data_IF_274733083638
#
_entry.id   IF_274733083638
#
_cell.length_a   1.000
_cell.length_b   1.000
_cell.length_c   1.000
_cell.angle_alpha   90.00
_cell.angle_beta   90.00
_cell.angle_gamma   90.00
#
_symmetry.space_group_name_H-M   'P 1'
#
loop_
_entity.id
_entity.type
_entity.pdbx_description
1 polymer ?
#
# COMPACT_ATOMS: atom_id res chain seq x y z
N UNK A 1 -53.23 6.99 -12.97
CA UNK A 1 -52.61 8.75 -13.78
C UNK A 1 -53.41 9.83 -12.47
N UNK A 2 -52.72 10.67 -11.56
CA UNK A 2 -53.30 11.90 -11.30
C UNK A 2 -52.03 12.71 -11.47
N UNK A 3 -52.39 14.05 -12.51
CA UNK A 3 -51.47 15.33 -12.38
C UNK A 3 -50.85 15.87 -11.59
N UNK A 4 -49.45 16.48 -11.00
CA UNK A 4 -48.81 17.06 -10.71
C UNK A 4 -49.19 18.77 -10.95
N UNK A 5 -49.60 19.56 -10.14
CA UNK A 5 -49.37 21.11 -10.42
C UNK A 5 -48.23 21.52 -9.19
N UNK A 6 -47.65 23.02 -9.91
CA UNK A 6 -47.40 23.95 -10.14
C UNK A 6 -45.86 24.05 -9.72
N UNK A 7 -44.95 24.72 -10.53
CA UNK A 7 -44.20 25.66 -10.24
C UNK A 7 -44.63 27.03 -10.02
N UNK A 8 -44.05 28.09 -9.14
CA UNK A 8 -42.80 28.76 -9.92
C UNK A 8 -42.17 29.24 -8.91
N UNK A 9 -41.39 30.49 -8.79
CA UNK A 9 -40.90 31.16 -9.49
C UNK A 9 -39.20 31.35 -9.55
N UNK A 10 -38.56 31.90 -10.43
CA UNK A 10 -37.15 32.40 -10.96
C UNK A 10 -36.20 33.86 -9.50
N UNK A 11 -35.63 32.98 -8.59
CA UNK A 11 -35.04 33.89 -7.68
C UNK A 11 -33.80 34.27 -8.28
N UNK A 12 -33.89 35.40 -9.00
CA UNK A 12 -32.81 36.37 -8.97
C UNK A 12 -31.54 36.81 -8.04
N UNK A 13 -30.48 36.84 -8.25
CA UNK A 13 -29.60 37.82 -8.13
C UNK A 13 -28.53 36.85 -6.52
N UNK A 14 -27.49 36.24 -6.98
CA UNK A 14 -26.72 36.97 -5.48
C UNK A 14 -24.86 36.92 -6.49
N UNK A 15 -24.83 38.12 -6.32
CA UNK A 15 -23.56 39.22 -6.81
C UNK A 15 -22.26 38.34 -6.62
N UNK A 16 -21.29 37.89 -7.12
CA UNK A 16 -20.40 37.04 -7.07
C UNK A 16 -19.58 38.44 -6.69
N UNK A 17 -18.67 38.17 -5.56
CA UNK A 17 -17.56 39.41 -5.09
C UNK A 17 -16.43 38.86 -6.50
N UNK A 18 -16.25 40.12 -7.21
CA UNK A 18 -15.03 40.20 -8.45
C UNK A 18 -14.03 40.26 -7.33
N UNK A 19 -13.11 39.33 -7.22
CA UNK A 19 -11.77 39.27 -6.81
C UNK A 19 -10.42 39.50 -7.91
N UNK A 20 -10.77 40.93 -8.19
CA UNK A 20 -9.54 41.45 -8.98
C UNK A 20 -8.42 41.17 -8.67
N UNK A 21 -7.48 40.73 -8.57
CA UNK A 21 -5.89 40.63 -8.55
C UNK A 21 -4.79 40.06 -9.23
N UNK A 22 -4.51 41.23 -10.09
CA UNK A 22 -3.25 40.95 -10.55
C UNK A 22 -2.31 40.30 -9.91
N UNK A 23 -2.06 39.27 -11.00
CA UNK A 23 -0.39 38.66 -10.93
C UNK A 23 0.42 39.82 -11.97
N UNK A 24 1.53 39.70 -11.67
CA UNK A 24 2.64 40.61 -12.24
C UNK A 24 3.35 39.17 -13.36
N UNK A 25 2.94 39.56 -14.48
CA UNK A 25 3.91 38.27 -15.62
C UNK A 25 5.34 38.73 -15.27
N UNK A 26 5.80 38.07 -14.57
CA UNK A 26 7.66 37.63 -14.61
C UNK A 26 7.83 36.98 -15.70
N UNK A 27 8.71 37.50 -16.69
CA UNK A 27 9.65 36.92 -17.79
C UNK A 27 10.95 36.37 -17.18
N UNK A 28 11.12 35.70 -17.21
CA UNK A 28 13.03 35.20 -17.12
C UNK A 28 13.14 34.18 -17.84
N UNK A 29 14.38 34.53 -19.22
CA UNK A 29 15.15 33.65 -20.33
C UNK A 29 15.53 32.78 -18.92
N UNK A 30 15.61 31.52 -19.69
CA UNK A 30 16.31 30.54 -19.82
C UNK A 30 17.55 30.10 -21.35
N UNK A 31 18.18 30.81 -21.10
CA UNK A 31 19.21 31.23 -21.99
C UNK A 31 20.30 29.62 -21.91
N UNK A 32 20.20 29.16 -23.24
CA UNK A 32 20.70 27.99 -23.75
C UNK A 32 22.09 27.97 -23.32
N UNK A 33 22.80 27.50 -22.71
CA UNK A 33 24.16 26.97 -22.31
C UNK A 33 24.83 25.59 -22.85
N UNK A 34 25.12 25.28 -24.17
CA UNK A 34 25.61 24.21 -24.81
C UNK A 34 27.44 24.55 -24.57
N UNK A 35 27.93 23.84 -23.77
CA UNK A 35 29.00 23.25 -23.69
C UNK A 35 29.94 22.11 -23.69
N UNK A 36 30.61 21.92 -24.61
CA UNK A 36 31.32 20.97 -25.19
C UNK A 36 32.14 20.21 -24.39
N UNK A 37 32.06 18.98 -24.08
CA UNK A 37 33.55 18.18 -24.51
C UNK A 37 34.76 18.01 -24.03
N UNK A 38 35.33 17.23 -23.15
CA UNK A 38 36.53 16.86 -23.07
C UNK A 38 36.49 15.57 -22.91
N UNK A 39 37.15 14.64 -23.92
CA UNK A 39 37.28 12.92 -23.86
C UNK A 39 38.83 13.22 -23.20
N UNK A 40 38.96 12.41 -22.69
CA UNK A 40 40.56 12.23 -22.11
C UNK A 40 40.65 10.82 -22.17
N UNK A 41 41.40 10.38 -23.40
CA UNK A 41 42.29 9.44 -24.15
C UNK A 41 43.30 9.22 -23.65
N UNK A 42 43.03 8.21 -22.29
CA UNK A 42 44.23 8.24 -21.21
C UNK A 42 44.63 6.62 -21.35
N UNK A 43 45.99 6.52 -21.98
CA UNK A 43 47.01 5.47 -22.11
C UNK A 43 47.42 4.05 -21.25
N UNK A 44 46.86 3.32 -22.17
CA UNK A 44 47.20 1.80 -21.22
C UNK A 44 48.98 1.58 -21.41
N UNK A 45 49.39 0.94 -20.60
CA UNK A 45 50.80 0.83 -20.36
C UNK A 45 50.81 -0.73 -19.68
N UNK A 46 51.23 -1.23 -21.35
CA UNK A 46 51.46 -3.03 -20.99
C UNK A 46 52.71 -3.13 -20.28
N UNK A 47 52.68 -3.50 -18.66
CA UNK A 47 53.89 -4.43 -18.35
C UNK A 47 53.65 -5.90 -18.73
N UNK A 48 54.45 -6.36 -19.28
CA UNK A 48 54.68 -7.71 -19.32
C UNK A 48 55.72 -8.49 -18.10
N UNK A 49 55.74 -9.04 -17.46
CA UNK A 49 56.65 -9.28 -16.35
C UNK A 49 55.82 -10.35 -15.77
N UNK A 50 56.22 -11.69 -15.84
CA UNK A 50 55.55 -13.05 -15.34
C UNK A 50 56.19 -13.24 -13.92
N UNK A 51 55.15 -13.14 -12.37
CA UNK A 51 55.49 -13.69 -11.64
C UNK A 51 54.92 -15.41 -11.38
N UNK A 52 55.34 -16.04 -11.55
CA UNK A 52 54.59 -17.77 -10.42
C UNK A 52 53.22 -17.65 -9.55
N UNK A 53 52.12 -18.22 -10.37
CA UNK A 53 50.93 -18.36 -10.03
C UNK A 53 51.19 -19.66 -8.78
N UNK A 54 51.61 -18.97 -7.21
CA UNK A 54 51.38 -19.98 -6.14
C UNK A 54 50.14 -19.76 -5.24
N UNK A 55 48.85 -19.13 -5.96
CA UNK A 55 47.82 -18.63 -4.90
C UNK A 55 46.44 -19.91 -4.91
N UNK A 56 46.55 -21.12 -5.28
CA UNK A 56 45.27 -22.23 -5.67
C UNK A 56 44.82 -21.97 -4.59
N UNK A 57 43.86 -22.25 -4.20
CA UNK A 57 42.88 -22.14 -2.64
C UNK A 57 42.71 -20.95 -1.88
N UNK A 58 43.32 -19.75 -2.26
CA UNK A 58 41.75 -19.16 -1.51
C UNK A 58 40.47 -19.12 -2.12
N UNK A 59 39.12 -19.33 -1.00
CA UNK A 59 37.82 -19.50 -1.21
C UNK A 59 37.97 -17.99 -1.51
N UNK A 60 37.37 -18.34 -3.00
CA UNK A 60 37.12 -16.21 -4.20
C UNK A 60 36.31 -16.01 -3.47
N UNK A 61 36.12 -15.24 -2.59
CA UNK A 61 34.90 -14.36 -1.68
C UNK A 61 34.04 -14.38 -3.12
N UNK A 62 33.45 -14.90 -3.20
CA UNK A 62 32.00 -14.64 -3.93
C UNK A 62 31.53 -13.28 -4.14
N UNK A 63 32.22 -12.10 -4.81
CA UNK A 63 31.43 -10.84 -4.80
C UNK A 63 29.83 -11.02 -4.88
N UNK A 64 29.36 -10.14 -3.72
CA UNK A 64 27.92 -10.55 -3.66
C UNK A 64 27.46 -9.94 -4.60
N UNK A 65 27.05 -10.45 -5.79
CA UNK A 65 26.03 -9.83 -6.76
C UNK A 65 25.48 -8.61 -6.18
N UNK A 66 25.75 -6.86 -6.68
CA UNK A 66 25.19 -6.25 -5.77
C UNK A 66 23.71 -6.55 -5.93
N UNK A 67 23.03 -6.05 -4.20
CA UNK A 67 21.85 -6.19 -4.35
C UNK A 67 20.79 -5.37 -5.17
N UNK A 68 19.96 -5.79 -5.90
CA UNK A 68 19.26 -5.15 -6.98
C UNK A 68 17.95 -5.25 -6.88
N UNK A 69 16.93 -4.65 -6.54
CA UNK A 69 15.34 -4.80 -6.13
C UNK A 69 14.96 -4.75 -7.67
N UNK A 70 14.51 -5.14 -8.22
CA UNK A 70 13.31 -5.75 -9.44
C UNK A 70 12.13 -4.87 -8.99
N UNK A 71 12.12 -3.87 -10.15
CA UNK A 71 10.29 -2.74 -10.03
C UNK A 71 9.22 -4.24 -9.73
N UNK A 72 9.26 -5.18 -10.44
CA UNK A 72 7.95 -6.32 -10.60
C UNK A 72 8.02 -6.71 -9.28
N UNK A 73 9.03 -6.71 -8.26
CA UNK A 73 8.89 -7.50 -6.79
C UNK A 73 8.28 -5.96 -6.22
N UNK A 74 8.23 -4.82 -6.02
CA UNK A 74 7.51 -3.48 -5.61
C UNK A 74 6.16 -3.48 -5.67
N UNK A 75 6.05 -3.63 -7.17
CA UNK A 75 4.62 -3.63 -7.35
C UNK A 75 4.08 -2.24 -7.84
N UNK A 76 3.14 -2.13 -8.12
CA UNK A 76 2.73 -0.68 -8.61
C UNK A 76 1.43 0.16 -7.64
N UNK A 77 1.19 1.33 -7.15
CA UNK A 77 0.17 1.84 -6.66
C UNK A 77 -0.92 2.51 -7.12
N UNK A 78 -2.30 2.04 -7.50
CA UNK A 78 -3.19 2.36 -8.59
C UNK A 78 -3.78 2.85 -7.57
N UNK A 79 -4.94 4.11 -7.32
CA UNK A 79 -5.67 4.45 -6.35
C UNK A 79 -7.05 4.08 -7.14
N UNK A 80 -6.75 4.26 -8.50
CA UNK A 80 -8.25 3.73 -8.99
C UNK A 80 -8.62 2.55 -10.15
N UNK A 81 -7.76 1.82 -9.32
CA UNK A 81 -8.18 0.16 -9.39
C UNK A 81 -8.98 -0.21 -8.75
N UNK A 82 -9.92 -0.98 -9.26
CA UNK A 82 -11.30 -1.24 -8.44
C UNK A 82 -10.46 -2.73 -7.49
N UNK A 83 -10.45 -2.67 -5.93
CA UNK A 83 -10.90 -3.85 -5.20
C UNK A 83 -11.69 -4.89 -5.30
N UNK A 84 -11.94 -5.85 -6.11
CA UNK A 84 -12.56 -6.83 -6.24
C UNK A 84 -13.04 -8.16 -5.18
N UNK A 85 -11.41 -7.94 -5.08
CA UNK A 85 -11.12 -9.18 -4.08
C UNK A 85 -11.54 -8.31 -1.89
N UNK A 86 -11.02 -7.39 -1.97
CA UNK A 86 -11.29 -6.43 -1.07
C UNK A 86 -9.84 -6.58 -0.03
N UNK A 87 -8.75 -7.49 -0.65
CA UNK A 87 -7.63 -7.36 -0.03
C UNK A 87 -6.28 -6.52 -0.01
N UNK A 88 -6.96 -5.55 -0.90
CA UNK A 88 -6.36 -3.92 -1.15
C UNK A 88 -4.62 -4.10 -1.97
N UNK A 89 -5.11 -5.17 -3.07
CA UNK A 89 -4.00 -5.56 -4.05
C UNK A 89 -4.98 -6.51 -4.98
N UNK A 90 -4.38 -6.49 -6.44
CA UNK A 90 -4.82 -7.18 -7.49
C UNK A 90 -3.28 -7.59 -8.14
N UNK A 91 -3.38 -8.88 -8.46
CA UNK A 91 -2.50 -10.27 -8.91
C UNK A 91 -2.53 -10.15 -10.09
N UNK A 92 -1.75 -9.88 -11.25
CA UNK A 92 -1.90 -10.45 -12.46
C UNK A 92 -0.77 -10.64 -13.46
N UNK A 93 -0.14 -12.15 -13.05
CA UNK A 93 0.05 -12.99 -13.32
C UNK A 93 1.49 -12.51 -12.15
N UNK A 94 2.46 -11.82 -12.94
CA UNK A 94 3.79 -11.46 -12.10
C UNK A 94 3.37 -10.05 -11.88
N UNK A 95 3.01 -9.26 -11.91
CA UNK A 95 2.52 -8.00 -11.80
C UNK A 95 1.26 -7.80 -10.26
N UNK A 96 1.97 -6.78 -9.40
CA UNK A 96 1.31 -6.48 -8.42
C UNK A 96 0.96 -4.99 -7.83
N UNK A 97 -0.46 -4.90 -8.06
CA UNK A 97 -0.85 -3.48 -8.09
C UNK A 97 -1.56 -3.50 -6.70
N UNK A 98 -1.61 -2.59 -6.25
CA UNK A 98 -2.24 -2.15 -4.74
C UNK A 98 -3.20 -1.15 -5.20
N UNK A 99 -4.10 -1.48 -4.83
CA UNK A 99 -5.44 -0.29 -4.90
C UNK A 99 -5.42 0.11 -3.20
N UNK A 100 -4.66 0.33 -2.33
CA UNK A 100 -4.49 0.09 -0.71
C UNK A 100 -3.16 0.97 -0.66
N UNK A 101 -2.96 2.43 -0.13
CA UNK A 101 -1.75 2.41 0.23
C UNK A 101 -0.89 1.98 1.53
N UNK A 102 -2.11 1.66 2.18
CA UNK A 102 -1.68 0.54 3.24
C UNK A 102 -0.75 -0.74 2.96
N UNK A 103 -1.56 -1.57 2.06
CA UNK A 103 -0.98 -2.81 1.46
C UNK A 103 0.41 -2.33 1.03
N UNK A 104 0.34 -1.35 -0.12
CA UNK A 104 1.82 -0.40 -0.90
C UNK A 104 3.05 -0.25 0.22
N UNK A 105 2.53 0.31 1.14
CA UNK A 105 3.64 0.94 2.37
C UNK A 105 3.64 -0.46 3.13
N UNK A 106 3.17 -1.89 3.39
CA UNK A 106 4.01 -3.01 3.90
C UNK A 106 4.72 -3.43 3.26
N UNK A 107 4.22 -4.05 1.92
CA UNK A 107 5.39 -4.48 0.86
C UNK A 107 6.14 -3.57 0.61
N UNK A 108 6.55 -2.29 0.85
CA UNK A 108 7.59 -1.33 0.81
C UNK A 108 8.40 -1.66 1.63
N UNK A 109 7.61 -1.88 2.96
CA UNK A 109 8.86 -1.94 4.27
C UNK A 109 9.00 -3.79 4.64
N UNK A 110 8.64 -4.33 4.19
CA UNK A 110 9.15 -5.92 3.87
C UNK A 110 10.20 -6.23 2.74
N UNK A 111 11.02 -5.10 1.87
CA UNK A 111 11.29 -5.02 0.86
C UNK A 111 12.90 -4.28 1.41
N UNK A 112 12.48 -3.77 2.59
CA UNK A 112 13.78 -3.03 3.43
C UNK A 112 13.93 -3.45 4.96
N UNK A 113 13.25 -4.57 4.96
CA UNK A 113 13.52 -5.29 6.45
C UNK A 113 14.44 -5.62 6.88
N UNK A 114 15.65 -6.27 5.77
CA UNK A 114 16.96 -6.77 6.00
C UNK A 114 17.83 -5.51 6.20
N UNK A 115 18.22 -5.56 7.75
CA UNK A 115 19.52 -4.59 7.88
C UNK A 115 20.63 -4.14 7.15
N UNK A 116 21.06 -5.48 6.54
CA UNK A 116 22.07 -5.08 5.55
C UNK A 116 21.97 -4.18 4.57
N UNK A 117 21.08 -4.32 4.21
CA UNK A 117 20.30 -4.06 2.33
C UNK A 117 19.53 -2.49 2.98
N UNK A 118 19.21 -2.14 3.83
CA UNK A 118 17.70 -1.30 4.70
C UNK A 118 17.98 0.11 3.54
N UNK A 119 18.99 1.13 3.68
CA UNK A 119 19.69 2.19 3.11
C UNK A 119 19.82 2.03 1.60
N UNK A 120 20.41 0.98 0.88
CA UNK A 120 20.65 0.28 -0.32
C UNK A 120 19.23 0.35 -0.85
N UNK A 121 18.35 -0.36 -0.52
CA UNK A 121 16.99 -0.93 -1.08
C UNK A 121 15.69 0.57 -0.64
N UNK A 122 15.77 1.37 0.67
CA UNK A 122 15.39 2.34 0.13
C UNK A 122 15.68 3.60 -0.51
N UNK A 123 17.08 3.19 -0.75
CA UNK A 123 17.52 4.20 -1.85
C UNK A 123 17.05 4.02 -3.40
N UNK A 124 17.16 2.97 -3.79
CA UNK A 124 16.83 1.92 -4.99
C UNK A 124 14.73 2.72 -5.05
N UNK A 125 14.19 2.18 -3.66
CA UNK A 125 12.73 2.26 -4.56
C UNK A 125 12.53 3.35 -4.46
N UNK A 126 13.49 4.43 -3.87
CA UNK A 126 13.02 5.93 -3.86
C UNK A 126 13.62 6.71 -5.26
N UNK A 127 14.20 5.95 -5.86
CA UNK A 127 15.10 6.46 -7.44
C UNK A 127 13.85 5.75 -8.26
N UNK A 128 13.03 4.90 -7.67
CA UNK A 128 12.13 5.20 -9.42
C UNK A 128 10.65 4.66 -8.66
N UNK A 129 10.09 5.59 -7.64
CA UNK A 129 9.42 5.56 -6.86
C UNK A 129 8.40 6.37 -7.90
N UNK A 130 8.29 7.14 -8.88
CA UNK A 130 7.83 7.98 -9.58
C UNK A 130 7.30 6.55 -11.05
N UNK A 131 7.86 5.40 -10.87
CA UNK A 131 7.31 4.71 -11.82
C UNK A 131 6.06 3.27 -11.00
N UNK A 132 6.45 3.82 -9.91
CA UNK A 132 5.34 2.92 -9.13
C UNK A 132 3.87 3.45 -8.95
N UNK A 133 3.91 4.63 -9.39
CA UNK A 133 2.63 5.20 -9.23
C UNK A 133 1.77 5.48 -10.88
N UNK A 134 0.43 4.51 -10.36
CA UNK A 134 -0.45 4.15 -11.25
C UNK A 134 -1.65 5.37 -11.46
N UNK A 135 -2.66 5.42 -12.28
CA UNK A 135 -3.86 5.97 -11.98
C UNK A 135 -3.44 7.43 -11.78
N UNK A 136 -4.16 8.55 -10.85
CA UNK A 136 -4.16 9.39 -10.34
C UNK A 136 -2.49 10.19 -9.66
N UNK A 137 -2.37 8.91 -8.68
CA UNK A 137 -0.79 9.00 -8.00
C UNK A 137 -0.24 9.55 -9.17
N UNK A 138 0.06 9.67 -9.96
CA UNK A 138 1.42 10.49 -10.83
C UNK A 138 1.14 11.54 -11.26
N UNK A 139 -0.39 11.97 -11.61
CA UNK A 139 -0.55 13.26 -11.54
C UNK A 139 -0.08 14.35 -10.46
N UNK A 140 -0.72 13.79 -9.18
CA UNK A 140 -0.68 14.23 -7.67
C UNK A 140 0.87 14.36 -7.85
N UNK A 141 1.76 13.70 -7.89
CA UNK A 141 2.61 14.17 -7.69
C UNK A 141 3.79 14.28 -8.83
N UNK A 142 3.14 15.37 -10.03
CA UNK A 142 3.85 16.02 -10.97
C UNK A 142 3.09 17.14 -11.17
N UNK A 143 1.57 17.26 -10.89
CA UNK A 143 0.77 18.34 -11.32
C UNK A 143 0.40 19.15 -9.72
N UNK A 144 0.09 18.29 -8.59
CA UNK A 144 -0.51 18.80 -7.39
C UNK A 144 0.84 19.42 -6.65
N UNK A 145 1.90 18.57 -6.26
CA UNK A 145 2.99 19.04 -5.96
C UNK A 145 3.84 19.81 -6.35
N UNK A 146 4.28 21.22 -5.62
CA UNK A 146 5.65 21.98 -6.06
C UNK A 146 6.37 21.43 -6.33
N UNK A 147 7.52 21.91 -7.10
CA UNK A 147 9.12 21.55 -7.14
C UNK A 147 9.70 21.60 -5.94
N UNK A 148 9.49 22.56 -5.10
CA UNK A 148 10.24 22.47 -3.70
C UNK A 148 9.53 21.54 -2.75
N UNK A 149 8.13 21.19 -2.72
CA UNK A 149 7.72 19.86 -2.26
C UNK A 149 8.22 18.67 -2.67
N UNK A 150 8.66 17.96 -3.55
CA UNK A 150 9.09 17.35 -4.60
C UNK A 150 10.49 16.89 -3.88
N UNK A 151 11.31 18.32 -3.82
CA UNK A 151 12.38 17.84 -3.74
C UNK A 151 12.87 18.01 -2.45
N UNK A 152 11.90 18.77 -0.86
CA UNK A 152 11.81 18.10 0.04
C UNK A 152 11.53 16.99 0.71
N UNK A 153 10.71 16.26 -0.46
CA UNK A 153 10.42 14.85 -0.03
C UNK A 153 11.14 14.04 -0.04
N UNK A 154 11.81 14.38 -1.64
CA UNK A 154 13.12 13.30 -1.80
C UNK A 154 14.70 13.24 -1.04
N UNK A 155 14.89 14.77 -0.65
CA UNK A 155 15.41 14.70 0.85
C UNK A 155 15.54 14.06 1.67
N UNK A 156 14.16 13.85 2.04
CA UNK A 156 13.81 13.37 3.26
C UNK A 156 14.07 11.93 3.53
N UNK A 157 13.74 11.28 2.28
CA UNK A 157 14.17 9.99 1.91
C UNK A 157 12.74 9.47 1.63
N UNK A 158 12.54 7.85 1.53
CA UNK A 158 11.35 6.74 1.06
C UNK A 158 10.09 6.96 2.16
N UNK A 159 10.87 7.18 3.38
CA UNK A 159 9.74 7.20 4.19
C UNK A 159 8.84 8.54 4.61
N UNK A 160 9.25 10.13 4.29
CA UNK A 160 8.57 11.00 4.03
C UNK A 160 7.75 10.78 2.75
N UNK A 161 8.28 10.12 1.47
CA UNK A 161 7.56 10.14 0.26
C UNK A 161 6.32 9.18 0.54
N UNK A 162 6.44 8.18 1.94
CA UNK A 162 5.34 7.52 1.84
C UNK A 162 4.96 8.01 3.08
N UNK A 163 4.89 8.86 3.82
CA UNK A 163 3.78 9.39 4.56
C UNK A 163 3.36 10.68 3.83
N UNK A 164 3.61 11.23 2.79
CA UNK A 164 2.80 12.16 1.67
C UNK A 164 1.57 11.44 1.08
N UNK A 165 2.40 10.35 0.47
CA UNK A 165 1.31 9.04 -0.04
C UNK A 165 0.35 8.78 0.54
N UNK A 166 0.43 8.52 2.33
CA UNK A 166 -0.41 8.13 2.63
C UNK A 166 -1.42 9.04 3.32
N UNK A 167 -1.03 10.79 3.30
CA UNK A 167 -1.48 11.57 3.74
C UNK A 167 -2.98 11.66 2.36
N UNK A 168 -2.46 12.02 1.19
CA UNK A 168 -3.22 11.84 0.07
C UNK A 168 -4.25 11.19 -0.34
N UNK A 169 -3.66 9.83 -0.56
CA UNK A 169 -4.47 8.61 -1.02
C UNK A 169 -5.11 7.32 0.56
N UNK A 170 -4.88 8.11 1.93
CA UNK A 170 -5.21 7.39 2.89
C UNK A 170 -7.16 7.44 2.78
N UNK A 171 -7.77 6.31 3.41
CA UNK A 171 -9.07 6.73 3.62
C UNK A 171 -9.12 7.59 4.59
N UNK A 172 -10.50 8.65 4.26
CA UNK A 172 -10.49 9.36 5.51
C UNK A 172 -11.04 8.71 6.28
N UNK A 173 -10.81 9.50 7.81
CA UNK A 173 -10.74 9.12 9.27
C UNK A 173 -12.30 8.42 9.59
N UNK A 174 -13.60 8.99 9.27
CA UNK A 174 -14.78 8.97 9.33
C UNK A 174 -15.17 7.90 8.33
N UNK A 175 -14.76 7.76 6.76
CA UNK A 175 -14.71 7.00 6.09
C UNK A 175 -14.64 5.14 7.09
N UNK A 176 -13.08 5.15 7.13
CA UNK A 176 -12.65 4.27 7.75
C UNK A 176 -13.16 3.32 9.14
N UNK A 177 -13.94 4.76 9.82
CA UNK A 177 -14.61 4.32 10.98
C UNK A 177 -15.61 3.31 10.32
N UNK A 178 -16.69 4.22 9.45
CA UNK A 178 -17.98 3.69 8.79
C UNK A 178 -17.59 2.27 8.50
N UNK A 179 -16.78 2.05 7.57
CA UNK A 179 -16.41 0.27 7.44
C UNK A 179 -15.66 -0.35 8.60
N UNK A 180 -15.10 0.43 9.46
CA UNK A 180 -14.52 -1.13 10.32
C UNK A 180 -16.03 -1.10 11.10
N UNK A 181 -16.67 -0.47 11.14
CA UNK A 181 -18.27 -0.45 12.11
C UNK A 181 -19.19 -0.88 10.89
N UNK A 182 -19.18 -1.60 9.69
CA UNK A 182 -20.02 -1.68 8.99
C UNK A 182 -20.10 -3.44 8.83
N UNK A 183 -21.26 -4.24 9.07
CA UNK A 183 -21.83 -5.50 8.77
C UNK A 183 -20.95 -6.43 9.78
N UNK A 184 -21.34 -7.58 9.33
CA UNK A 184 -20.95 -8.76 9.98
C UNK A 184 -20.77 -9.85 9.12
N UNK A 185 -19.78 -10.67 9.61
CA UNK A 185 -19.18 -12.11 8.48
C UNK A 185 -19.74 -12.98 9.16
N UNK A 186 -20.91 -13.58 7.44
CA UNK A 186 -22.22 -14.37 7.80
C UNK A 186 -22.03 -16.16 7.53
N UNK A 187 -22.25 -17.22 7.85
CA UNK A 187 -21.90 -18.22 7.64
C UNK A 187 -21.89 -18.18 5.87
N UNK A 188 -22.80 -17.50 5.05
CA UNK A 188 -23.15 -17.98 3.50
C UNK A 188 -21.91 -17.31 3.15
N UNK A 189 -20.99 -16.37 3.29
CA UNK A 189 -19.98 -15.73 3.04
C UNK A 189 -18.88 -17.07 3.21
N UNK A 190 -18.30 -17.69 4.20
CA UNK A 190 -17.84 -18.58 4.41
C UNK A 190 -18.14 -19.69 3.89
N UNK A 191 -19.51 -19.83 3.82
CA UNK A 191 -19.75 -21.20 2.31
C UNK A 191 -19.10 -20.82 1.00
N UNK A 192 -19.66 -20.09 0.54
CA UNK A 192 -18.99 -18.98 -0.42
C UNK A 192 -17.25 -18.68 -1.06
N UNK A 193 -16.75 -18.68 -0.02
CA UNK A 193 -15.43 -18.43 -0.20
C UNK A 193 -14.60 -19.00 1.60
N UNK A 194 -13.85 -20.13 1.13
CA UNK A 194 -13.56 -20.26 2.06
C UNK A 194 -12.21 -19.64 2.92
N UNK A 195 -11.68 -18.25 2.59
CA UNK A 195 -10.74 -17.32 2.93
C UNK A 195 -11.50 -15.99 3.22
N UNK A 196 -13.11 -15.95 3.41
CA UNK A 196 -13.42 -14.74 3.87
C UNK A 196 -13.46 -14.85 4.81
N UNK A 197 -13.50 -15.53 6.05
CA UNK A 197 -12.70 -15.32 7.51
C UNK A 197 -11.54 -14.20 7.24
N UNK A 198 -10.54 -14.87 7.27
CA UNK A 198 -9.26 -13.81 6.82
C UNK A 198 -9.50 -12.57 5.93
N UNK A 199 -10.05 -12.72 5.12
CA UNK A 199 -10.36 -11.57 4.04
C UNK A 199 -11.59 -10.52 5.11
N UNK A 200 -12.06 -10.86 5.49
CA UNK A 200 -12.77 -9.88 6.27
C UNK A 200 -11.64 -9.53 8.09
N UNK A 201 -11.50 -10.39 8.76
CA UNK A 201 -10.65 -10.29 9.46
C UNK A 201 -9.55 -8.60 8.97
N UNK A 202 -9.04 -9.12 8.03
CA UNK A 202 -7.74 -8.09 6.98
C UNK A 202 -8.05 -6.98 7.05
N UNK A 203 -9.57 -6.91 6.28
CA UNK A 203 -10.33 -5.90 6.00
C UNK A 203 -10.77 -4.89 7.61
N UNK A 204 -11.03 -5.85 8.37
CA UNK A 204 -11.00 -5.16 9.47
C UNK A 204 -9.62 -4.31 10.18
N UNK A 205 -8.95 -5.18 10.09
CA UNK A 205 -7.69 -4.58 10.93
C UNK A 205 -7.02 -3.58 9.88
N UNK A 206 -7.39 -2.93 8.51
CA UNK A 206 -6.60 -2.37 7.69
C UNK A 206 -7.79 -1.30 8.23
N UNK A 207 -9.18 -1.21 8.22
CA UNK A 207 -9.65 0.14 8.51
C UNK A 207 -9.39 0.64 9.84
N UNK A 208 -9.73 -0.53 10.93
CA UNK A 208 -9.25 0.42 12.44
C UNK A 208 -7.79 0.72 12.23
N UNK A 209 -6.64 0.71 11.75
CA UNK A 209 -5.59 0.95 11.59
C UNK A 209 -5.48 2.34 10.66
N UNK A 210 -6.23 2.63 9.97
CA UNK A 210 -6.92 3.84 9.11
C UNK A 210 -7.47 4.96 10.21
N UNK A 211 -8.57 4.18 11.12
CA UNK A 211 -9.44 4.89 11.54
C UNK A 211 -8.88 5.49 13.25
N UNK A 212 -7.41 4.77 13.29
CA UNK A 212 -6.83 5.12 14.20
C UNK A 212 -7.18 4.39 15.68
N UNK A 213 -8.16 3.49 15.97
CA UNK A 213 -8.57 2.59 16.31
C UNK A 213 -7.50 1.16 16.43
N UNK A 214 -6.55 1.10 15.66
CA UNK A 214 -5.48 0.22 16.27
C UNK A 214 -3.99 1.06 16.28
N UNK A 215 -3.68 0.90 17.56
CA UNK A 215 -2.34 1.97 17.75
C UNK A 215 -1.12 1.94 16.50
N UNK A 216 -0.61 2.34 16.70
CA UNK A 216 1.05 2.44 15.46
C UNK A 216 1.91 1.04 15.72
N UNK A 217 1.97 1.49 17.02
CA UNK A 217 2.64 -0.58 17.70
C UNK A 217 2.24 -1.53 17.94
N UNK A 218 0.85 -1.59 17.51
CA UNK A 218 -0.16 -2.68 16.95
C UNK A 218 -0.68 -3.23 19.00
N UNK A 219 0.17 -2.18 20.03
CA UNK A 219 -0.22 -2.56 21.59
C UNK A 219 -1.65 -2.98 21.85
N UNK A 220 -2.40 -2.50 21.23
CA UNK A 220 -4.25 -2.71 21.61
C UNK A 220 -4.82 -3.56 20.35
N UNK A 221 -4.00 -4.73 20.01
CA UNK A 221 -4.40 -5.40 19.05
C UNK A 221 -5.38 -6.58 18.98
N UNK A 222 -5.20 -7.14 20.45
CA UNK A 222 -6.13 -8.12 21.22
C UNK A 222 -7.78 -7.77 21.26
N UNK A 223 -7.65 -5.92 21.58
CA UNK A 223 -9.01 -4.93 21.70
C UNK A 223 -9.36 -4.96 20.62
N UNK A 224 -8.80 -5.01 19.58
CA UNK A 224 -9.24 -4.59 17.99
C UNK A 224 -9.57 -6.26 17.62
N UNK A 225 -9.20 -7.37 17.88
CA UNK A 225 -9.64 -8.45 17.20
C UNK A 225 -11.06 -8.81 17.99
N UNK A 226 -10.36 -8.69 19.17
CA UNK A 226 -12.04 -9.09 20.33
C UNK A 226 -13.46 -8.68 19.81
N UNK A 227 -13.00 -7.30 19.35
CA UNK A 227 -13.98 -6.50 18.82
C UNK A 227 -14.54 -7.08 17.03
N UNK A 228 -13.40 -7.45 16.35
CA UNK A 228 -13.69 -8.25 15.26
C UNK A 228 -14.63 -9.25 15.34
N UNK A 229 -14.17 -10.23 16.22
CA UNK A 229 -14.76 -11.77 16.55
C UNK A 229 -16.07 -11.49 17.02
N UNK A 230 -16.39 -10.62 17.95
CA UNK A 230 -17.90 -10.54 18.34
C UNK A 230 -19.07 -9.73 17.34
N UNK A 231 -18.31 -9.14 16.19
CA UNK A 231 -19.22 -9.57 15.19
C UNK A 231 -19.23 -10.83 14.23
N UNK A 232 -18.58 -11.45 14.38
CA UNK A 232 -18.89 -13.11 13.58
C UNK A 232 -20.58 -13.41 13.92
N UNK A 233 -21.27 -14.07 12.86
CA UNK A 233 -22.14 -14.77 13.15
C UNK A 233 -21.67 -16.01 14.49
N UNK A 234 -23.38 -16.41 15.20
CA UNK A 234 -23.03 -17.10 16.15
C UNK A 234 -22.51 -18.60 15.85
N UNK A 235 -22.86 -18.94 14.61
CA UNK A 235 -22.18 -20.47 14.02
C UNK A 235 -20.79 -20.28 13.93
N UNK A 236 -20.39 -18.87 13.31
CA UNK A 236 -18.34 -19.16 13.11
C UNK A 236 -18.18 -19.35 14.59
N UNK A 237 -18.66 -18.30 15.54
CA UNK A 237 -18.41 -17.63 16.67
C UNK A 237 -18.08 -19.92 17.77
N UNK A 238 -18.80 -20.73 17.24
CA UNK A 238 -18.98 -21.28 17.88
C UNK A 238 -17.84 -22.33 17.32
N UNK A 239 -17.01 -22.20 16.03
CA UNK A 239 -16.07 -22.99 15.27
C UNK A 239 -14.51 -22.43 15.85
N UNK A 240 -14.62 -20.83 15.65
CA UNK A 240 -13.78 -19.86 15.99
C UNK A 240 -13.66 -19.37 17.48
N UNK A 241 -12.70 -19.78 17.94
CA UNK A 241 -12.42 -19.18 19.77
C UNK A 241 -12.06 -17.97 19.44
N UNK A 242 -12.67 -17.09 20.23
CA UNK A 242 -12.25 -15.74 20.68
C UNK A 242 -10.47 -15.55 20.95
N UNK A 243 -9.49 -14.57 20.25
CA UNK A 243 -8.54 -14.26 20.69
C UNK A 243 -8.58 -14.77 21.96
N UNK A 244 -6.86 -15.07 21.87
CA UNK A 244 -6.47 -14.70 23.50
C UNK A 244 -4.93 -13.69 23.43
N UNK A 245 -4.10 -13.66 24.96
CA UNK A 245 -2.83 -13.25 24.93
C UNK A 245 -1.59 -13.74 24.46
N UNK A 246 -2.06 -15.07 24.23
CA UNK A 246 -0.64 -16.00 23.50
C UNK A 246 -0.61 -15.84 21.90
N UNK A 247 -2.30 -15.59 20.99
CA UNK A 247 -1.84 -15.54 19.60
C UNK A 247 -1.01 -14.12 19.78
N UNK A 248 -0.48 -13.73 18.13
CA UNK A 248 -0.11 -12.57 17.77
C UNK A 248 -0.86 -12.22 17.02
N UNK A 249 -0.62 -11.14 16.45
CA UNK A 249 -1.19 -10.43 14.93
C UNK A 249 -0.99 -10.92 13.84
N UNK A 250 0.45 -11.73 13.52
CA UNK A 250 0.56 -11.90 12.58
C UNK A 250 0.57 -13.80 12.26
N UNK A 251 0.15 -14.26 13.97
CA UNK A 251 -0.23 -15.47 13.58
C UNK A 251 -2.04 -15.57 13.30
N UNK A 252 -2.29 -14.75 14.24
CA UNK A 252 -4.00 -14.12 14.05
C UNK A 252 -4.85 -14.57 12.43
N UNK A 253 -3.62 -13.98 11.58
CA UNK A 253 -4.10 -14.33 9.91
C UNK A 253 -5.00 -15.73 10.03
N UNK A 254 -4.49 -16.80 10.71
CA UNK A 254 -4.63 -18.58 10.92
C UNK A 254 -5.00 -19.19 12.44
N UNK A 255 -5.97 -20.13 12.39
CA UNK A 255 -5.77 -21.47 12.51
C UNK A 255 -6.61 -21.51 11.42
N UNK A 256 -7.53 -21.08 10.49
CA UNK A 256 -8.19 -21.24 9.18
C UNK A 256 -7.86 -22.42 8.71
N UNK A 257 -6.05 -23.04 8.37
CA UNK A 257 -5.92 -24.02 7.89
C UNK A 257 -6.59 -25.23 8.87
N UNK A 258 -6.67 -24.83 9.91
CA UNK A 258 -7.49 -25.99 10.88
C UNK A 258 -8.99 -25.93 10.97
N UNK A 259 -9.55 -25.14 10.78
CA UNK A 259 -10.88 -25.62 10.69
C UNK A 259 -11.18 -26.00 9.08
N UNK A 260 -10.88 -27.50 9.75
CA UNK A 260 -11.20 -28.32 8.41
C UNK A 260 -12.58 -28.11 7.56
N UNK A 261 -13.08 -28.14 6.61
CA UNK A 261 -14.37 -27.55 5.69
C UNK A 261 -15.25 -28.78 5.87
N UNK A 262 -14.64 -29.77 6.33
CA UNK A 262 -15.60 -30.90 7.40
C UNK A 262 -16.26 -30.29 8.71
N UNK A 263 -16.02 -29.73 9.65
CA UNK A 263 -16.60 -29.04 10.15
C UNK A 263 -17.86 -28.07 10.20
N UNK A 264 -17.85 -27.12 9.03
CA UNK A 264 -18.51 -26.30 8.43
C UNK A 264 -19.60 -26.98 7.56
N UNK A 265 -19.03 -28.16 6.96
CA UNK A 265 -20.14 -28.67 6.42
C UNK A 265 -20.82 -29.63 7.05
N UNK A 266 -20.63 -29.93 8.76
CA UNK A 266 -21.35 -30.51 9.69
C UNK A 266 -21.90 -29.37 10.57
N UNK A 267 -22.40 -28.37 10.57
CA UNK A 267 -22.81 -27.54 10.70
C UNK A 267 -24.13 -27.22 9.95
N UNK A 268 -23.73 -27.25 8.73
CA UNK A 268 -24.89 -27.19 7.86
C UNK A 268 -25.67 -27.75 7.60
N UNK A 269 -25.16 -29.25 7.94
CA UNK A 269 -25.83 -30.66 8.03
C UNK A 269 -26.91 -30.60 8.68
N UNK A 270 -26.46 -30.33 10.06
CA UNK A 270 -27.77 -30.15 11.26
C UNK A 270 -28.26 -28.98 11.04
N UNK A 271 -28.23 -27.73 10.89
CA UNK A 271 -29.25 -26.72 10.64
C UNK A 271 -30.37 -27.24 9.32
N UNK A 272 -29.89 -27.96 8.26
CA UNK A 272 -31.20 -28.79 7.23
C UNK A 272 -32.05 -29.58 7.96
N UNK A 273 -31.65 -30.31 9.09
CA UNK A 273 -32.36 -31.58 9.85
C UNK A 273 -33.72 -30.66 10.83
N UNK A 274 -33.53 -29.48 11.13
CA UNK A 274 -34.63 -28.75 11.98
C UNK A 274 -35.62 -27.86 11.09
#
# INVERSE_FOLDING_TARGET
MPTYPGGPPDGDDNDGPDFGSNRPRHGSDYRNFGGNGRRLDHNTVSYAGGLVNTWDNLPVARSAAPYRIRREKTGQFNPDEVDTSGTGMITDGKNITFTDIYAFKLRVKSLIEEPATHDEAAAQIASFFQTLLGGSAPLWWTSELTVEDRFGLRKGGLGLMMKALIKQYGPDIAHSTAEYNKGKLRVEDVDEDPNAVTRWIQHKVRYAKSAGILNPDNSNWLGVLTQVWARFDLAIKRVIPPPDEADSLADSALPTTQIKSTQITQINSNSQLK
#
